data_IF_991607456771
#
_entry.id   IF_991607456771
#
_cell.length_a   1.000
_cell.length_b   1.000
_cell.length_c   1.000
_cell.angle_alpha   90.00
_cell.angle_beta   90.00
_cell.angle_gamma   90.00
#
_symmetry.space_group_name_H-M   'P 1'
#
loop_
_entity.id
_entity.type
_entity.pdbx_description
1 polymer ?
#
# COMPACT_ATOMS: atom_id res chain seq x y z
N UNK A 1 -10.56 17.34 -26.19
CA UNK A 1 -10.38 16.79 -26.71
C UNK A 1 -10.52 15.42 -25.78
N UNK A 2 -10.96 14.03 -26.29
CA UNK A 2 -10.33 13.01 -25.35
C UNK A 2 -9.63 11.69 -26.08
N UNK A 3 -8.53 11.34 -25.42
CA UNK A 3 -8.14 10.36 -26.49
C UNK A 3 -8.62 8.87 -25.78
N UNK A 4 -9.25 7.98 -26.00
CA UNK A 4 -9.24 7.06 -25.76
C UNK A 4 -8.52 5.76 -25.58
N UNK A 5 -8.48 4.71 -24.88
CA UNK A 5 -7.49 3.12 -24.83
C UNK A 5 -8.73 2.32 -24.37
N UNK A 6 -8.81 1.30 -25.33
CA UNK A 6 -9.58 0.42 -24.70
C UNK A 6 -8.80 -0.80 -23.80
N UNK A 7 -9.69 -1.94 -23.90
CA UNK A 7 -9.05 -3.30 -22.74
C UNK A 7 -7.79 -3.89 -24.12
N UNK A 8 -7.65 -3.68 -25.12
CA UNK A 8 -6.61 -3.61 -25.95
C UNK A 8 -5.23 -3.26 -25.92
N UNK A 9 -4.16 -3.75 -25.22
CA UNK A 9 -2.96 -2.76 -25.10
C UNK A 9 -2.67 -2.12 -26.45
N UNK A 10 -2.62 -1.18 -26.90
CA UNK A 10 -1.98 -0.81 -28.04
C UNK A 10 -0.33 -1.24 -28.05
N UNK A 11 -0.18 -1.24 -29.52
CA UNK A 11 1.53 -1.96 -29.85
C UNK A 11 2.06 -1.15 -29.30
N UNK A 12 2.37 -0.18 -29.01
CA UNK A 12 3.18 0.94 -28.99
C UNK A 12 3.70 0.90 -27.84
N UNK A 13 2.60 0.88 -26.45
CA UNK A 13 3.15 0.72 -25.24
C UNK A 13 4.18 -0.73 -24.97
N UNK A 14 5.08 0.24 -24.30
CA UNK A 14 6.03 -0.84 -23.68
C UNK A 14 6.38 -0.67 -22.06
N UNK A 15 6.48 -1.64 -21.43
CA UNK A 15 7.04 -1.50 -20.08
C UNK A 15 7.93 -0.37 -20.01
N UNK A 16 7.90 0.29 -18.85
CA UNK A 16 9.30 0.85 -18.53
C UNK A 16 10.46 0.05 -17.86
N UNK A 17 10.33 -1.48 -17.29
CA UNK A 17 11.11 -2.51 -17.10
C UNK A 17 10.41 -3.64 -17.35
N UNK A 18 11.12 -4.84 -17.46
CA UNK A 18 10.60 -5.77 -18.03
C UNK A 18 9.40 -6.79 -16.91
N UNK A 19 8.65 -7.25 -17.68
CA UNK A 19 7.31 -7.84 -17.15
C UNK A 19 6.16 -6.58 -16.28
N UNK A 20 6.55 -5.53 -16.30
CA UNK A 20 5.60 -4.28 -15.91
C UNK A 20 3.98 -4.48 -16.43
N UNK A 21 3.82 -5.39 -17.57
CA UNK A 21 2.39 -5.22 -18.24
C UNK A 21 1.80 -6.65 -17.44
N UNK A 22 2.89 -7.76 -16.95
CA UNK A 22 2.42 -8.50 -16.28
C UNK A 22 1.65 -8.54 -14.95
N UNK A 23 2.58 -7.48 -14.77
CA UNK A 23 2.34 -6.62 -12.81
C UNK A 23 0.79 -6.04 -13.08
N UNK A 24 1.16 -5.13 -13.74
CA UNK A 24 0.29 -3.93 -14.23
C UNK A 24 -0.80 -4.11 -15.62
N UNK A 25 -1.98 -3.97 -15.23
CA UNK A 25 -2.84 -3.24 -16.21
C UNK A 25 -2.41 -2.47 -17.22
N UNK A 26 -2.32 -1.93 -19.09
CA UNK A 26 -2.21 -0.79 -19.25
C UNK A 26 -3.11 -0.01 -19.02
N UNK A 27 -4.22 -0.03 -18.54
CA UNK A 27 -5.28 0.68 -18.22
C UNK A 27 -5.31 1.37 -17.04
N UNK A 28 -4.50 0.90 -16.11
CA UNK A 28 -3.84 1.65 -15.02
C UNK A 28 -2.69 2.69 -15.17
N UNK A 29 -1.73 2.17 -16.54
CA UNK A 29 -1.09 3.19 -16.36
C UNK A 29 -1.58 4.38 -17.25
N UNK A 30 -2.46 4.34 -17.77
CA UNK A 30 -3.47 4.92 -18.53
C UNK A 30 -4.02 6.23 -17.47
N UNK A 31 -4.83 5.71 -16.42
CA UNK A 31 -5.59 5.88 -15.81
C UNK A 31 -4.93 7.04 -14.63
N UNK A 32 -3.51 5.96 -14.08
CA UNK A 32 -2.29 6.89 -13.37
C UNK A 32 -3.59 7.21 -11.82
N UNK A 33 -4.44 6.92 -11.58
CA UNK A 33 -5.09 7.00 -9.94
C UNK A 33 -4.63 7.60 -8.84
N UNK A 34 -4.33 8.85 -8.21
CA UNK A 34 -3.74 8.63 -7.23
C UNK A 34 -4.30 7.76 -5.97
N UNK A 35 -3.47 6.99 -5.29
CA UNK A 35 -3.70 5.94 -4.33
C UNK A 35 -3.29 6.69 -2.92
N UNK A 36 -3.69 6.01 -1.67
CA UNK A 36 -2.70 6.27 -0.42
C UNK A 36 -1.79 5.59 -0.39
N UNK A 37 -0.76 5.74 -0.12
CA UNK A 37 0.80 5.37 0.24
C UNK A 37 0.48 4.68 1.96
N UNK A 38 0.83 3.66 1.92
CA UNK A 38 0.99 3.39 3.25
C UNK A 38 2.05 1.91 3.32
N UNK A 39 2.26 1.12 4.87
CA UNK A 39 2.92 0.10 4.61
C UNK A 39 2.28 -0.73 5.31
N UNK A 40 2.02 -2.15 5.00
CA UNK A 40 1.94 -3.78 5.63
C UNK A 40 2.60 -4.38 5.93
N UNK A 41 2.91 -4.66 7.24
CA UNK A 41 3.46 -5.52 8.04
C UNK A 41 2.94 -6.05 8.51
N UNK A 42 3.69 -7.71 8.51
CA UNK A 42 3.39 -9.21 8.88
C UNK A 42 4.61 -9.52 9.20
N UNK A 43 4.06 -10.96 10.11
CA UNK A 43 5.72 -11.80 10.56
C UNK A 43 5.32 -12.89 9.18
N UNK A 44 6.96 -13.02 8.70
CA UNK A 44 7.79 -14.33 8.17
C UNK A 44 7.55 -15.34 9.02
N UNK A 45 7.33 -16.69 8.16
CA UNK A 45 7.72 -17.94 8.63
C UNK A 45 8.55 -17.95 9.93
N UNK A 46 9.76 -17.67 9.18
CA UNK A 46 10.81 -17.76 10.21
C UNK A 46 11.33 -16.83 11.50
N UNK A 47 10.03 -16.39 11.40
CA UNK A 47 10.05 -14.96 12.58
C UNK A 47 10.36 -13.57 12.51
N UNK A 48 10.42 -13.49 11.15
CA UNK A 48 11.39 -12.12 10.97
C UNK A 48 10.23 -11.44 10.62
N UNK A 49 10.06 -10.26 10.45
CA UNK A 49 8.97 -9.20 10.21
C UNK A 49 9.23 -8.69 8.82
N UNK A 50 8.60 -8.53 8.18
CA UNK A 50 7.53 -8.09 6.84
C UNK A 50 7.04 -6.99 6.73
N UNK A 51 7.46 -5.96 5.62
CA UNK A 51 7.54 -4.86 5.34
C UNK A 51 7.35 -4.34 4.06
N UNK A 52 5.88 -3.91 3.67
CA UNK A 52 5.45 -3.63 2.13
C UNK A 52 4.88 -2.59 1.85
N UNK A 53 5.63 -1.78 1.53
CA UNK A 53 4.98 -0.61 0.99
C UNK A 53 3.56 -0.93 -0.32
N UNK A 54 2.66 -0.03 0.14
CA UNK A 54 1.56 -0.90 -0.86
C UNK A 54 0.39 0.18 -0.88
N UNK A 55 -0.47 0.42 -2.04
CA UNK A 55 -1.17 1.34 -2.30
C UNK A 55 -2.53 0.36 -2.77
N UNK A 56 -3.21 0.86 -4.10
CA UNK A 56 -4.73 0.39 -4.25
C UNK A 56 -5.57 -0.07 -3.65
N UNK A 57 -5.92 0.72 -2.39
CA UNK A 57 -6.76 0.66 -1.56
C UNK A 57 -7.93 1.76 -0.98
N UNK A 58 -9.26 1.01 -0.89
CA UNK A 58 -10.03 1.81 -0.14
C UNK A 58 -10.06 1.47 0.87
N UNK A 59 -10.70 2.29 1.78
CA UNK A 59 -11.05 2.39 3.17
C UNK A 59 -12.49 2.25 3.47
N UNK A 60 -13.46 1.92 3.91
CA UNK A 60 -14.74 1.84 3.98
C UNK A 60 -15.30 1.57 5.39
N UNK A 61 -16.40 1.89 6.01
CA UNK A 61 -17.48 1.58 7.07
C UNK A 61 -19.01 1.95 7.05
N UNK A 62 -19.25 1.08 8.02
CA UNK A 62 -20.41 1.31 8.16
C UNK A 62 -21.00 1.54 10.08
N UNK A 63 -21.76 1.62 10.45
CA UNK A 63 -21.82 2.07 11.95
C UNK A 63 -21.30 0.61 12.73
N UNK A 64 -21.11 -0.96 11.82
CA UNK A 64 -21.14 -2.05 12.50
C UNK A 64 -19.80 -2.22 12.25
N UNK A 65 -18.80 -2.06 11.18
CA UNK A 65 -17.58 -1.99 11.33
C UNK A 65 -16.63 -1.41 10.26
N UNK A 66 -15.14 -1.34 10.50
CA UNK A 66 -14.47 -0.56 9.44
C UNK A 66 -13.46 -1.79 8.38
N UNK A 67 -13.28 -1.33 7.21
CA UNK A 67 -12.77 -2.12 6.27
C UNK A 67 -11.20 -1.67 5.82
N UNK A 68 -10.22 -1.99 5.63
CA UNK A 68 -9.57 -2.16 4.69
C UNK A 68 -9.63 -3.19 3.94
N UNK A 69 -10.01 -2.62 1.89
CA UNK A 69 -9.99 -3.25 0.54
C UNK A 69 -9.08 -2.82 0.22
N UNK A 70 -7.68 -4.11 0.01
CA UNK A 70 -6.25 -3.98 -0.78
C UNK A 70 -6.75 -4.87 -1.92
N UNK A 71 -6.11 -4.09 -3.07
CA UNK A 71 -5.84 -4.35 -4.42
C UNK A 71 -4.45 -4.66 -4.45
N UNK A 72 -4.49 -5.46 -6.23
CA UNK A 72 -2.99 -5.54 -6.15
C UNK A 72 -2.48 -6.60 -5.48
N UNK A 73 -3.11 -6.91 -4.44
CA UNK A 73 -1.75 -7.80 -3.41
C UNK A 73 -1.53 -9.18 -4.25
N UNK A 74 0.53 -9.06 -4.72
CA UNK A 74 0.53 -10.06 -5.28
C UNK A 74 0.59 -11.51 -4.74
N UNK A 75 0.25 -12.83 -5.12
CA UNK A 75 0.09 -14.16 -4.63
C UNK A 75 0.84 -14.51 -4.08
N UNK A 76 2.31 -14.11 -4.52
CA UNK A 76 3.78 -14.71 -4.50
C UNK A 76 4.48 -14.16 -3.32
N UNK A 77 4.03 -12.78 -2.90
CA UNK A 77 4.78 -11.81 -1.87
C UNK A 77 4.76 -12.93 -0.59
N UNK A 78 5.40 -12.11 0.33
CA UNK A 78 5.91 -12.79 1.30
C UNK A 78 4.16 -11.66 2.70
N UNK A 79 3.99 -10.79 2.11
CA UNK A 79 2.81 -10.09 2.61
C UNK A 79 1.69 -10.98 2.32
N UNK A 80 1.16 -11.46 1.24
CA UNK A 80 0.19 -12.14 1.05
C UNK A 80 0.17 -13.86 1.65
N UNK A 81 1.31 -13.95 1.38
CA UNK A 81 1.10 -15.73 2.13
C UNK A 81 0.90 -15.57 3.66
N UNK A 82 1.59 -14.99 4.38
CA UNK A 82 1.91 -14.17 6.12
C UNK A 82 0.29 -14.17 6.40
N UNK A 83 -0.33 -13.14 5.69
CA UNK A 83 -1.74 -13.04 5.70
C UNK A 83 -2.49 -14.02 5.63
N UNK A 84 -2.18 -14.84 4.92
CA UNK A 84 -3.17 -16.10 4.52
C UNK A 84 -2.91 -17.19 5.22
N UNK A 85 -1.84 -16.96 6.11
CA UNK A 85 -1.79 -18.36 7.12
C UNK A 85 -1.62 -17.66 7.80
N UNK A 86 -1.82 -16.04 8.77
CA UNK A 86 -1.59 -16.00 10.03
C UNK A 86 -3.11 -14.85 10.37
N UNK A 87 -3.85 -15.19 9.08
CA UNK A 87 -5.09 -14.50 9.40
C UNK A 87 -5.45 -12.83 9.42
N UNK A 88 -4.08 -11.73 9.35
CA UNK A 88 -4.03 -10.55 9.95
C UNK A 88 -3.14 -9.94 9.48
N UNK A 89 -2.80 -8.64 9.70
CA UNK A 89 -2.00 -7.70 9.11
C UNK A 89 -1.77 -6.45 9.51
N UNK A 90 -0.73 -6.09 10.06
CA UNK A 90 -1.46 -4.42 10.38
C UNK A 90 -0.51 -3.17 9.21
N UNK A 91 -1.49 -1.91 8.97
CA UNK A 91 -1.53 -1.21 8.09
C UNK A 91 -1.04 -0.15 8.69
N UNK A 92 0.29 0.96 8.73
CA UNK A 92 0.84 1.84 8.77
C UNK A 92 1.08 3.17 8.36
N UNK A 93 0.74 3.86 8.53
CA UNK A 93 0.61 5.20 7.45
C UNK A 93 1.46 6.05 7.77
N UNK A 94 2.90 6.27 7.06
CA UNK A 94 3.95 7.28 7.57
C UNK A 94 3.97 8.38 7.26
N UNK A 95 4.97 9.08 7.65
CA UNK A 95 4.67 10.67 6.61
C UNK A 95 6.12 10.33 5.51
N UNK A 96 6.50 11.31 4.97
CA UNK A 96 7.11 11.69 3.62
C UNK A 96 8.73 11.76 4.03
N UNK A 97 8.74 12.19 5.47
CA UNK A 97 10.02 11.72 6.19
C UNK A 97 10.51 10.22 6.29
N UNK A 98 9.96 9.42 6.14
CA UNK A 98 9.94 8.10 6.37
C UNK A 98 9.99 7.16 4.88
N UNK A 99 9.64 7.92 3.96
CA UNK A 99 9.46 7.24 2.48
C UNK A 99 10.69 6.60 2.16
N UNK A 100 11.73 6.87 2.53
CA UNK A 100 12.83 6.66 1.89
C UNK A 100 13.70 5.31 2.20
N UNK A 101 13.07 5.21 3.96
CA UNK A 101 13.26 3.85 4.81
C UNK A 101 11.82 2.73 4.59
N UNK A 102 10.64 3.43 3.85
CA UNK A 102 9.75 2.26 3.47
C UNK A 102 10.67 1.95 1.70
N UNK A 103 10.86 2.38 1.20
CA UNK A 103 11.63 1.94 -0.49
C UNK A 103 12.58 1.31 -0.06
N UNK A 104 13.25 1.24 0.90
CA UNK A 104 14.69 0.46 1.17
C UNK A 104 14.04 -1.09 1.24
N UNK A 105 13.03 -0.94 2.23
CA UNK A 105 12.50 -2.70 2.23
C UNK A 105 11.53 -3.14 1.42
N UNK A 106 11.59 -2.64 0.06
CA UNK A 106 11.01 -3.30 -1.11
C UNK A 106 12.43 -3.84 -2.06
N UNK A 107 13.72 -3.14 -1.43
CA UNK A 107 15.41 -3.97 -1.93
C UNK A 107 15.53 -4.95 -0.95
N UNK A 108 15.24 -5.10 0.29
CA UNK A 108 15.54 -5.78 1.07
C UNK A 108 14.78 -6.50 1.71
N UNK A 109 14.03 -7.56 0.51
CA UNK A 109 13.09 -8.16 1.21
C UNK A 109 12.94 -9.70 0.99
N UNK A 110 14.34 -10.35 1.37
CA UNK A 110 14.76 -11.89 0.92
C UNK A 110 14.27 -12.22 2.11
N UNK A 111 14.14 -13.68 2.09
CA UNK A 111 13.64 -14.82 2.90
C UNK A 111 14.19 -14.38 4.91
N UNK A 112 15.08 -14.00 4.60
CA UNK A 112 16.23 -14.01 5.66
C UNK A 112 16.05 -12.80 6.09
N UNK A 113 16.08 -12.12 5.68
CA UNK A 113 15.83 -10.36 6.03
C UNK A 113 15.16 -9.65 7.07
N UNK A 114 15.35 -9.43 8.13
CA UNK A 114 14.51 -8.24 9.05
C UNK A 114 14.35 -6.78 8.11
N UNK A 115 13.25 -6.60 7.60
CA UNK A 115 13.10 -5.65 6.53
C UNK A 115 12.70 -4.22 7.58
N UNK A 116 12.11 -4.25 9.02
CA UNK A 116 12.58 -3.50 9.96
C UNK A 116 14.14 -2.32 9.92
N UNK A 117 14.92 -3.83 10.56
CA UNK A 117 16.35 -3.48 10.43
C UNK A 117 17.28 -3.16 9.27
N UNK A 118 16.74 -2.95 7.97
CA UNK A 118 17.09 -3.27 6.89
C UNK A 118 16.05 -1.69 6.28
N UNK A 119 15.60 -1.14 7.10
CA UNK A 119 14.30 0.03 6.32
C UNK A 119 15.03 0.85 7.49
N UNK A 120 15.37 0.79 8.54
CA UNK A 120 15.90 1.43 9.68
C UNK A 120 14.40 1.90 10.59
N UNK A 121 13.67 1.26 10.60
CA UNK A 121 12.24 1.54 11.24
C UNK A 121 12.25 0.26 12.35
N UNK A 122 11.48 1.35 13.38
CA UNK A 122 11.44 0.73 14.74
C UNK A 122 10.41 -0.53 14.98
N UNK A 123 10.13 -1.88 15.65
CA UNK A 123 8.88 -2.61 15.75
C UNK A 123 8.46 -2.28 16.87
N UNK A 124 7.11 -2.39 16.58
CA UNK A 124 6.19 -2.20 18.05
C UNK A 124 5.27 -3.37 17.97
N UNK A 125 4.59 -4.00 18.80
CA UNK A 125 3.74 -4.74 19.28
C UNK A 125 2.36 -4.24 18.62
N UNK A 126 1.29 -4.73 17.93
CA UNK A 126 0.02 -5.10 18.24
C UNK A 126 -0.53 -5.18 19.58
N UNK A 127 -1.88 -4.76 19.68
CA UNK A 127 -2.67 -4.84 21.13
C UNK A 127 -3.45 -6.41 20.56
N UNK A 128 -4.19 -6.07 19.29
CA UNK A 128 -6.07 -6.99 19.40
C UNK A 128 -4.91 -8.16 18.40
N UNK A 129 -3.72 -8.12 17.83
CA UNK A 129 -3.32 -9.14 16.59
C UNK A 129 -2.08 -9.20 16.76
N UNK A 130 -2.01 -10.73 16.01
CA UNK A 130 -0.13 -11.08 16.25
C UNK A 130 0.67 -10.83 14.73
N UNK A 131 1.10 -9.10 14.72
CA UNK A 131 1.68 -8.97 13.73
C UNK A 131 2.74 -7.42 14.39
N UNK A 132 3.80 -7.54 13.31
CA UNK A 132 4.56 -6.24 13.64
C UNK A 132 3.64 -4.87 13.70
N UNK A 133 4.14 -3.70 14.32
CA UNK A 133 3.40 -2.23 13.41
C UNK A 133 5.12 -1.46 13.59
N UNK A 134 4.93 -0.45 13.24
CA UNK A 134 6.03 0.82 13.29
C UNK A 134 5.77 1.74 14.25
N UNK A 135 6.52 1.75 15.08
CA UNK A 135 6.21 2.85 15.73
C UNK A 135 6.42 4.22 15.48
N UNK A 136 6.94 4.45 14.06
CA UNK A 136 7.40 5.44 13.98
C UNK A 136 5.85 6.08 12.63
N UNK A 137 4.77 5.17 12.72
CA UNK A 137 3.42 5.41 12.09
C UNK A 137 3.05 6.70 13.13
N UNK A 138 2.73 7.58 12.25
CA UNK A 138 1.43 8.52 13.03
C UNK A 138 0.17 7.74 13.46
N UNK A 139 -0.58 6.98 12.24
CA UNK A 139 -1.43 5.79 12.34
C UNK A 139 -1.27 4.55 11.95
N UNK A 140 -1.61 3.84 12.85
CA UNK A 140 -2.07 2.21 12.49
C UNK A 140 -3.53 1.22 12.83
N UNK A 141 -3.46 0.69 11.85
CA UNK A 141 -4.75 0.07 11.61
C UNK A 141 -4.30 -1.70 12.04
N UNK A 142 -4.80 -2.06 12.93
CA UNK A 142 -4.81 -3.74 12.96
C UNK A 142 -5.98 -4.02 12.68
N UNK A 143 -6.02 -5.54 11.64
CA UNK A 143 -6.85 -6.03 10.58
C UNK A 143 -6.43 -7.50 10.97
N UNK A 144 -7.72 -8.00 10.89
CA UNK A 144 -8.22 -9.04 10.69
C UNK A 144 -8.75 -9.78 9.26
N UNK A 145 -8.31 -10.36 8.85
CA UNK A 145 -8.89 -11.30 7.28
C UNK A 145 -10.00 -11.65 7.70
N UNK A 146 -11.01 -10.74 6.37
CA UNK A 146 -11.92 -11.29 6.10
C UNK A 146 -12.11 -12.40 4.58
N UNK A 147 -11.39 -11.98 3.42
CA UNK A 147 -11.70 -12.28 2.52
C UNK A 147 -10.26 -12.06 1.81
N UNK A 148 -9.97 -13.37 0.69
CA UNK A 148 -9.01 -12.92 0.07
C UNK A 148 -9.04 -13.63 -1.56
N UNK A 149 -9.47 -12.62 -2.64
CA UNK A 149 -10.01 -13.32 -3.67
C UNK A 149 -8.97 -13.39 -4.93
N UNK A 150 -8.45 -14.12 -5.93
CA UNK A 150 -8.07 -13.77 -7.28
C UNK A 150 -9.45 -13.18 -8.14
N UNK A 151 -9.71 -11.81 -8.30
CA UNK A 151 -10.64 -11.17 -9.30
C UNK A 151 -10.52 -11.72 -11.02
N UNK A 152 -9.16 -12.04 -11.31
CA UNK A 152 -8.96 -11.97 -12.18
C UNK A 152 -8.53 -13.69 -12.72
N UNK A 153 -8.77 -14.63 -11.64
CA UNK A 153 -8.37 -15.62 -11.76
C UNK A 153 -7.45 -16.11 -12.53
N UNK A 154 -6.11 -15.25 -12.57
CA UNK A 154 -5.04 -15.45 -13.15
C UNK A 154 -4.09 -15.64 -12.29
N UNK A 155 -3.98 -15.98 -11.09
CA UNK A 155 -3.40 -16.60 -10.24
C UNK A 155 -2.18 -15.58 -9.74
N UNK A 156 -2.39 -14.14 -10.06
CA UNK A 156 -1.58 -12.97 -10.09
C UNK A 156 -1.70 -12.34 -8.57
N UNK A 157 -2.63 -11.51 -8.45
CA UNK A 157 -3.10 -10.60 -7.36
C UNK A 157 -4.30 -11.24 -6.96
N UNK A 158 -4.53 -10.69 -6.12
CA UNK A 158 -5.81 -10.92 -5.13
C UNK A 158 -6.28 -9.44 -4.52
N UNK A 159 -7.51 -8.88 -4.54
CA UNK A 159 -8.26 -8.37 -3.45
C UNK A 159 -8.38 -9.22 -1.83
N UNK A 160 -7.48 -8.25 -1.45
CA UNK A 160 -7.33 -9.01 0.26
C UNK A 160 -8.74 -7.91 1.27
N UNK A 161 -9.15 -8.37 1.47
CA UNK A 161 -10.00 -7.49 2.83
C UNK A 161 -9.59 -8.20 4.60
N UNK A 162 -9.68 -6.89 4.77
CA UNK A 162 -9.30 -6.78 6.27
C UNK A 162 -10.57 -6.26 7.10
N UNK A 163 -11.36 -6.47 8.38
CA UNK A 163 -11.85 -5.58 9.42
C UNK A 163 -10.78 -4.93 10.16
N UNK A 164 -11.06 -3.76 10.43
CA UNK A 164 -10.23 -2.89 11.19
C UNK A 164 -10.74 -3.04 12.33
N UNK A 165 -9.83 -3.95 13.62
CA UNK A 165 -10.33 -4.09 14.60
C UNK A 165 -10.21 -3.35 15.56
N UNK A 166 -8.27 -2.51 15.38
CA UNK A 166 -8.12 -1.33 15.87
C UNK A 166 -7.44 -0.26 15.65
N UNK A 167 -7.55 1.01 16.20
CA UNK A 167 -6.82 2.49 15.23
C UNK A 167 -5.84 2.86 16.43
N UNK A 168 -4.76 2.72 16.15
CA UNK A 168 -3.68 4.12 17.05
C UNK A 168 -3.53 4.97 16.80
N UNK A 169 -3.53 6.19 17.31
CA UNK A 169 -3.33 7.43 15.83
C UNK A 169 -2.21 8.20 17.57
N UNK A 170 -1.45 8.91 16.49
CA UNK A 170 -0.12 9.69 17.36
C UNK A 170 -0.98 10.99 18.13
N UNK A 171 -0.84 11.10 19.16
CA UNK A 171 -1.88 11.95 20.12
C UNK A 171 -1.99 12.86 19.74
N UNK A 172 -1.16 13.92 18.87
CA UNK A 172 -1.00 15.30 18.09
C UNK A 172 -2.04 15.18 16.75
N UNK A 173 -2.38 13.89 16.55
CA UNK A 173 -3.19 13.83 15.16
C UNK A 173 -4.39 13.43 15.79
N UNK A 174 -4.10 12.65 16.79
CA UNK A 174 -6.00 12.71 17.72
C UNK A 174 -6.94 13.68 18.24
N UNK A 175 -5.70 14.25 19.09
CA UNK A 175 -5.98 15.85 19.25
C UNK A 175 -6.48 16.74 18.71
N UNK A 176 -6.17 16.60 17.03
CA UNK A 176 -6.09 17.84 16.54
C UNK A 176 -5.30 19.18 16.44
N UNK A 177 -3.87 18.59 17.55
CA UNK A 177 -3.25 19.80 17.27
C UNK A 177 -1.72 19.51 16.53
N UNK A 178 -1.84 18.48 15.96
CA UNK A 178 -1.43 18.58 14.29
C UNK A 178 -2.31 18.04 13.66
N UNK A 179 -1.87 18.49 11.91
CA UNK A 179 -2.64 18.03 10.78
C UNK A 179 -2.15 16.78 10.22
N UNK A 180 -2.91 15.87 9.92
CA UNK A 180 -2.75 15.21 8.70
C UNK A 180 -2.50 15.10 7.48
N UNK A 181 -2.29 16.29 7.12
CA UNK A 181 -2.37 16.58 5.53
C UNK A 181 -0.90 17.53 5.56
N UNK A 182 -0.23 17.69 4.38
CA UNK A 182 1.38 18.45 4.34
C UNK A 182 1.95 17.22 4.65
N UNK A 183 3.26 18.00 5.01
CA UNK A 183 4.49 16.87 4.94
C UNK A 183 4.87 15.82 6.08
N UNK A 184 3.97 15.89 7.36
CA UNK A 184 3.96 15.24 8.37
C UNK A 184 2.39 14.12 7.91
N UNK A 185 1.77 14.43 7.15
CA UNK A 185 0.55 13.84 6.99
C UNK A 185 0.80 12.73 5.78
N UNK A 186 -0.62 12.23 5.39
CA UNK A 186 -0.85 11.03 4.53
C UNK A 186 0.17 11.12 3.23
N UNK A 187 0.40 10.29 2.88
CA UNK A 187 1.34 10.16 1.24
C UNK A 187 0.24 9.21 0.52
N UNK A 188 0.28 9.83 -0.59
CA UNK A 188 -0.24 9.62 -2.59
C UNK A 188 1.02 9.05 -3.05
N UNK A 189 0.91 7.81 -3.11
CA UNK A 189 1.16 7.52 -4.67
C UNK A 189 0.14 7.77 -6.13
N UNK A 190 0.96 8.08 -7.06
CA UNK A 190 0.38 8.23 -8.44
C UNK A 190 1.13 7.63 -9.61
N UNK A 191 0.72 6.26 -9.75
CA UNK A 191 1.33 6.14 -10.70
C UNK A 191 1.66 6.69 -11.74
N UNK A 192 3.11 6.50 -12.19
CA UNK A 192 3.46 7.28 -13.92
C UNK A 192 2.48 6.98 -14.83
N UNK A 193 2.44 7.60 -15.32
CA UNK A 193 0.85 7.40 -16.77
C UNK A 193 2.05 7.50 -17.93
N UNK A 194 1.66 6.47 -18.77
CA UNK A 194 1.93 6.28 -20.19
C UNK A 194 1.55 7.26 -21.26
N UNK A 195 2.14 8.23 -21.59
CA UNK A 195 1.33 9.26 -22.82
C UNK A 195 0.76 8.29 -23.87
N UNK A 196 -0.56 7.98 -24.24
CA UNK A 196 -1.58 7.34 -24.63
C UNK A 196 -1.07 7.48 -25.63
N UNK A 197 -0.59 8.30 -26.86
CA UNK A 197 -0.13 9.16 -28.43
C UNK A 197 1.35 7.70 -28.56
N UNK A 198 1.77 8.26 -27.87
CA UNK A 198 3.44 7.25 -27.75
C UNK A 198 4.00 6.69 -26.91
N UNK A 199 3.14 6.42 -26.24
CA UNK A 199 3.57 4.80 -25.06
C UNK A 199 4.45 5.44 -24.02
N UNK A 200 5.22 6.57 -24.24
CA UNK A 200 6.60 7.28 -23.54
C UNK A 200 6.37 6.91 -21.93
N UNK A 201 6.80 6.41 -21.34
CA UNK A 201 6.54 6.15 -19.47
C UNK A 201 6.93 7.99 -18.68
N UNK A 202 6.05 8.09 -17.63
CA UNK A 202 6.35 9.10 -16.96
C UNK A 202 6.97 8.36 -15.69
N UNK A 203 7.55 9.18 -14.82
CA UNK A 203 7.86 9.22 -13.40
C UNK A 203 6.09 9.05 -12.45
N UNK A 204 6.70 7.98 -11.38
CA UNK A 204 5.92 7.99 -9.97
C UNK A 204 6.07 8.72 -10.12
N UNK A 205 4.79 9.42 -9.16
CA UNK A 205 4.88 11.13 -8.21
C UNK A 205 4.39 10.33 -7.29
N UNK A 206 5.25 10.84 -5.78
CA UNK A 206 5.07 10.44 -4.86
C UNK A 206 4.90 12.33 -3.86
N UNK A 207 3.85 12.14 -3.20
CA UNK A 207 3.21 13.36 -2.54
C UNK A 207 2.23 13.73 -1.53
N UNK A 208 2.27 14.60 -0.65
CA UNK A 208 1.07 14.99 -0.20
C UNK A 208 -0.26 15.77 -0.46
N UNK A 209 -1.04 15.83 -0.09
CA UNK A 209 -2.01 17.32 -0.31
C UNK A 209 -2.37 18.38 0.26
N UNK A 210 -2.31 19.86 0.10
CA UNK A 210 -2.74 20.49 0.72
C UNK A 210 -4.22 20.49 0.51
N UNK A 211 -4.86 20.77 1.60
CA UNK A 211 -5.83 20.56 1.69
C UNK A 211 -7.08 21.99 1.31
N UNK A 212 -7.76 22.13 0.71
CA UNK A 212 -8.90 23.11 0.95
C UNK A 212 -10.06 22.67 2.06
N UNK A 213 -10.32 23.36 2.82
CA UNK A 213 -11.07 22.68 4.20
C UNK A 213 -12.48 23.54 3.65
N UNK A 214 -13.61 22.45 3.66
CA UNK A 214 -14.99 22.72 3.29
C UNK A 214 -15.41 23.49 4.78
N UNK A 215 -16.10 24.98 4.95
CA UNK A 215 -16.87 25.07 5.96
C UNK A 215 -18.27 24.57 5.70
#
# INVERSE_FOLDING_TARGET
MKISVGKQRPAHYKPAYPEEFDLFSHLELCAAVPQALFAITTWKENGLPNLCPHAWTCFHGDRTAFFACMGNLYQHTHTYKNIRRDGCFCINFLSMKHYEAMMRAIHENGDDTDEFAAAGLTRERCEEINAPAILESFLTMECRLLDARDISGAGMAAMVTGEVVRVRVEEGFARGTRDRFGEDGFLLLAPGPQNMESGAPSPTAIGNFAPRLWD
#
